data_IF_465687881421
#
_entry.id   IF_465687881421
#
_cell.length_a   1.000
_cell.length_b   1.000
_cell.length_c   1.000
_cell.angle_alpha   90.00
_cell.angle_beta   90.00
_cell.angle_gamma   90.00
#
_symmetry.space_group_name_H-M   'P 1'
#
loop_
_entity.id
_entity.type
_entity.pdbx_description
1 polymer ?
#
# COMPACT_ATOMS: atom_id res chain seq x y z
N UNK A 1 -8.07 59.98 -1.28
CA UNK A 1 -7.85 58.14 -1.26
C UNK A 1 -7.11 57.54 -1.90
N UNK A 2 -5.59 57.62 -1.50
CA UNK A 2 -4.38 56.85 -2.49
C UNK A 2 -5.04 55.55 -2.20
N UNK A 3 -5.10 55.29 -3.68
CA UNK A 3 -5.69 53.46 -3.94
C UNK A 3 -4.23 53.00 -3.49
N UNK A 4 -4.26 51.79 -2.95
CA UNK A 4 -3.24 51.09 -2.02
C UNK A 4 -3.21 49.64 -2.97
N UNK A 5 -2.78 50.50 -4.32
CA UNK A 5 -2.74 49.43 -5.46
C UNK A 5 -1.25 48.09 -5.23
N UNK A 6 -0.22 48.39 -4.35
CA UNK A 6 0.70 47.10 -4.08
C UNK A 6 0.05 45.90 -3.30
N UNK A 7 -0.91 46.53 -2.53
CA UNK A 7 -1.91 45.56 -1.23
C UNK A 7 -2.48 44.55 -2.49
N UNK A 8 -3.06 45.14 -3.37
CA UNK A 8 -4.14 44.44 -4.34
C UNK A 8 -3.34 43.15 -5.53
N UNK A 9 -1.68 44.16 -5.86
CA UNK A 9 -1.06 43.17 -6.41
C UNK A 9 -0.37 41.89 -5.73
N UNK A 10 0.00 42.44 -4.50
CA UNK A 10 0.50 41.06 -3.94
C UNK A 10 -0.57 40.10 -3.39
N UNK A 11 -2.01 40.58 -3.28
CA UNK A 11 -3.26 40.00 -2.61
C UNK A 11 -3.54 38.56 -4.12
N UNK A 12 -3.51 39.14 -5.32
CA UNK A 12 -3.14 38.65 -6.84
C UNK A 12 -2.10 37.29 -6.89
N UNK A 13 -1.07 37.88 -6.44
CA UNK A 13 0.18 37.33 -6.42
C UNK A 13 -0.02 36.04 -5.75
N UNK A 14 -0.49 36.19 -4.17
CA UNK A 14 -0.82 35.17 -3.35
C UNK A 14 -1.70 34.35 -3.84
N UNK A 15 -3.34 34.99 -4.34
CA UNK A 15 -3.74 33.77 -4.64
C UNK A 15 -3.48 32.94 -5.92
N UNK A 16 -2.68 33.68 -7.10
CA UNK A 16 -2.23 32.57 -8.07
C UNK A 16 -1.07 31.61 -7.65
N UNK A 17 -0.50 31.94 -6.59
CA UNK A 17 0.57 30.82 -6.28
C UNK A 17 -0.10 30.17 -5.12
N UNK A 18 -0.95 29.92 -4.97
CA UNK A 18 -2.34 29.01 -4.18
C UNK A 18 -2.78 28.46 -5.00
N UNK A 19 -3.23 28.84 -6.09
CA UNK A 19 -4.27 28.42 -7.33
C UNK A 19 -2.84 27.34 -8.23
N UNK A 20 -1.70 27.82 -8.57
CA UNK A 20 -0.57 27.09 -8.82
C UNK A 20 -0.18 26.00 -8.03
N UNK A 21 0.09 25.69 -6.85
CA UNK A 21 -0.08 24.82 -5.97
C UNK A 21 -1.24 23.71 -6.11
N UNK A 22 -2.22 24.09 -6.05
CA UNK A 22 -3.55 23.67 -6.06
C UNK A 22 -3.22 22.49 -7.40
N UNK A 23 -3.37 23.23 -8.19
CA UNK A 23 -3.40 22.62 -10.10
C UNK A 23 -1.78 21.61 -10.01
N UNK A 24 -0.66 21.54 -9.31
CA UNK A 24 0.49 20.59 -9.28
C UNK A 24 0.35 19.65 -8.54
N UNK A 25 -0.64 19.87 -7.30
CA UNK A 25 -0.96 18.66 -6.16
C UNK A 25 -1.99 18.05 -6.63
N UNK A 26 -2.97 18.61 -7.69
CA UNK A 26 -3.60 16.97 -8.54
C UNK A 26 -2.97 16.31 -9.73
N UNK A 27 -2.12 17.22 -10.18
CA UNK A 27 -1.14 16.08 -11.30
C UNK A 27 -0.43 15.27 -10.54
N UNK A 28 -0.31 15.67 -9.63
CA UNK A 28 0.92 14.47 -8.68
C UNK A 28 0.20 13.46 -8.36
N UNK A 29 -1.44 14.01 -8.19
CA UNK A 29 -1.89 12.64 -7.29
C UNK A 29 -2.43 11.52 -8.36
N UNK A 30 -3.08 12.01 -9.77
CA UNK A 30 -3.58 11.09 -10.20
C UNK A 30 -2.76 10.18 -10.93
N UNK A 31 -1.10 10.14 -11.13
CA UNK A 31 -0.15 9.11 -11.24
C UNK A 31 -0.33 8.62 -10.04
N UNK A 32 -0.30 8.38 -9.49
CA UNK A 32 -0.50 7.32 -8.00
C UNK A 32 -1.92 7.06 -7.53
N UNK A 33 -3.24 6.77 -8.44
CA UNK A 33 -4.39 6.59 -8.05
C UNK A 33 -4.75 5.11 -8.53
N UNK A 34 -3.90 4.90 -9.93
CA UNK A 34 -3.52 3.65 -10.21
C UNK A 34 -2.65 2.84 -9.85
N UNK A 35 -1.75 3.46 -9.53
CA UNK A 35 -0.37 2.55 -8.40
C UNK A 35 -1.03 1.70 -6.81
N UNK A 36 -2.05 3.10 -6.54
CA UNK A 36 -2.44 2.82 -4.98
C UNK A 36 -3.61 1.59 -5.06
N UNK A 37 -4.57 2.04 -6.02
CA UNK A 37 -5.09 0.57 -6.37
C UNK A 37 -5.02 -0.67 -6.66
N UNK A 38 -3.88 -0.57 -7.74
CA UNK A 38 -2.80 -1.91 -7.42
C UNK A 38 -2.55 -2.81 -5.91
N UNK A 39 -2.08 -2.03 -5.28
CA UNK A 39 -1.40 -2.25 -4.35
C UNK A 39 -2.30 -3.02 -3.67
N UNK A 40 -3.28 -2.26 -3.34
CA UNK A 40 -4.31 -3.06 -2.75
C UNK A 40 -5.22 -4.13 -3.04
N UNK A 41 -5.10 -4.56 -4.76
CA UNK A 41 -5.77 -5.51 -5.37
C UNK A 41 -4.54 -6.57 -5.08
N UNK A 42 -3.23 -6.23 -5.45
CA UNK A 42 -2.35 -7.38 -5.06
C UNK A 42 -2.16 -7.68 -4.05
N UNK A 43 -2.81 -7.58 -2.45
CA UNK A 43 -2.63 -8.66 -1.49
C UNK A 43 -2.66 -9.70 -1.58
N UNK A 44 -2.02 -10.84 -2.39
CA UNK A 44 -2.20 -12.02 -2.60
C UNK A 44 -2.26 -12.57 -0.85
N UNK A 45 -3.52 -13.34 -1.02
CA UNK A 45 -3.89 -14.88 0.09
C UNK A 45 -2.52 -15.08 -0.22
N UNK A 46 -2.22 -15.49 1.44
CA UNK A 46 -0.66 -15.97 1.80
C UNK A 46 -1.49 -17.72 1.20
N UNK A 47 -1.06 -18.45 0.00
CA UNK A 47 -1.10 -19.57 -0.25
C UNK A 47 -0.37 -20.67 1.51
N UNK A 48 0.42 -19.92 2.50
CA UNK A 48 0.62 -20.81 3.55
C UNK A 48 0.09 -20.83 4.30
N UNK A 49 -0.93 -22.35 4.73
CA UNK A 49 -1.54 -22.23 5.81
C UNK A 49 -0.77 -23.02 7.01
N UNK A 50 -1.19 -22.61 8.13
CA UNK A 50 -0.85 -23.49 9.86
C UNK A 50 -1.45 -24.69 9.67
N UNK A 51 -0.42 -25.56 9.86
CA UNK A 51 -1.37 -27.34 10.02
C UNK A 51 -0.58 -28.14 11.29
N UNK A 52 -1.24 -28.76 12.24
CA UNK A 52 -0.63 -29.03 13.07
C UNK A 52 -0.64 -30.85 12.58
N UNK A 53 0.47 -31.11 12.84
CA UNK A 53 1.23 -32.45 12.36
C UNK A 53 0.86 -33.92 13.64
N UNK A 54 0.12 -34.66 12.41
CA UNK A 54 -0.70 -35.54 13.05
C UNK A 54 -0.02 -36.34 14.09
N UNK A 55 1.55 -36.46 14.25
CA UNK A 55 2.77 -37.27 14.58
C UNK A 55 3.47 -36.75 15.74
N UNK A 56 3.56 -35.40 15.47
CA UNK A 56 4.28 -34.88 16.83
C UNK A 56 3.65 -33.71 17.04
N UNK A 57 2.33 -33.31 16.74
CA UNK A 57 1.54 -31.98 17.17
C UNK A 57 2.14 -30.77 17.52
N UNK A 58 3.15 -30.54 16.90
CA UNK A 58 3.61 -29.36 15.92
C UNK A 58 2.98 -28.80 15.13
N UNK A 59 2.95 -27.53 15.44
CA UNK A 59 2.18 -25.93 14.42
C UNK A 59 3.21 -26.01 13.38
N UNK A 60 3.02 -26.38 11.93
CA UNK A 60 3.65 -25.77 10.99
C UNK A 60 3.01 -25.49 9.89
N UNK A 61 4.36 -24.26 9.37
CA UNK A 61 3.43 -23.33 7.98
C UNK A 61 3.74 -24.55 6.70
N UNK A 62 2.37 -24.80 6.09
CA UNK A 62 2.74 -25.57 4.18
C UNK A 62 1.84 -25.13 3.41
N UNK A 63 2.49 -24.93 2.57
CA UNK A 63 1.99 -24.82 0.82
C UNK A 63 1.27 -26.36 0.54
N UNK A 64 1.75 -27.51 1.09
CA UNK A 64 1.68 -28.79 1.07
C UNK A 64 0.11 -29.29 1.38
N UNK A 65 -0.03 -30.04 0.46
CA UNK A 65 -1.43 -30.65 1.18
C UNK A 65 -1.02 -32.25 2.02
N UNK A 66 -0.17 -31.69 2.96
CA UNK A 66 0.41 -33.03 3.96
C UNK A 66 0.21 -32.96 5.24
N UNK A 67 -0.29 -33.76 6.46
CA UNK A 67 -0.80 -33.51 7.81
C UNK A 67 0.42 -33.65 8.79
N UNK A 68 1.62 -34.16 7.75
CA UNK A 68 3.19 -34.67 8.71
C UNK A 68 4.00 -33.46 8.26
N UNK A 69 4.75 -32.82 9.35
CA UNK A 69 5.77 -32.29 9.74
C UNK A 69 6.71 -32.74 8.93
N UNK A 70 7.57 -31.73 8.12
CA UNK A 70 9.17 -32.01 7.48
C UNK A 70 9.49 -33.02 8.13
N UNK A 71 10.11 -33.42 9.54
CA UNK A 71 10.72 -34.30 9.83
C UNK A 71 9.97 -35.43 10.15
N UNK A 72 8.86 -35.39 10.32
CA UNK A 72 7.97 -36.75 10.25
C UNK A 72 8.08 -37.64 9.03
N UNK A 73 7.89 -36.80 7.91
CA UNK A 73 7.94 -37.42 6.54
C UNK A 73 8.95 -37.65 5.77
N UNK A 74 10.45 -36.77 6.30
CA UNK A 74 11.56 -37.61 6.20
C UNK A 74 12.17 -38.71 7.34
N UNK A 75 11.59 -39.16 8.04
CA UNK A 75 11.77 -40.31 8.59
C UNK A 75 10.72 -41.27 7.89
N UNK A 76 9.77 -41.37 7.65
CA UNK A 76 9.06 -42.18 6.53
C UNK A 76 9.13 -42.45 5.44
N UNK A 77 10.58 -42.02 4.86
CA UNK A 77 11.04 -42.97 3.89
C UNK A 77 12.46 -42.77 4.14
#
# INVERSE_FOLDING_TARGET
>A
MVRDYGEDTEKKFAEEALNRKARATIQANNYNCSVKMAKFQMKKTSLIKEVTCKKCKKVFKTNSNSDLCFDCRKKSH
#
